data_IF_667660582970
#
_entry.id   IF_667660582970
#
_cell.length_a   1.000
_cell.length_b   1.000
_cell.length_c   1.000
_cell.angle_alpha   90.00
_cell.angle_beta   90.00
_cell.angle_gamma   90.00
#
_symmetry.space_group_name_H-M   'P 1'
#
loop_
_entity.id
_entity.type
_entity.pdbx_description
1 polymer ?
#
# COMPACT_ATOMS: atom_id res chain seq x y z
N UNK A 1 23.47 61.12 -91.59
CA UNK A 1 24.56 60.22 -92.49
C UNK A 1 24.97 59.09 -91.42
N UNK A 2 24.56 58.05 -92.21
CA UNK A 2 25.17 56.51 -91.92
C UNK A 2 25.60 56.24 -90.78
N UNK A 3 25.18 54.76 -90.10
CA UNK A 3 25.41 53.70 -89.93
C UNK A 3 26.88 53.36 -88.96
N UNK A 4 26.84 52.81 -87.57
CA UNK A 4 27.22 51.39 -87.80
C UNK A 4 26.65 51.03 -86.22
N UNK A 5 26.33 49.93 -85.87
CA UNK A 5 26.46 48.72 -85.16
C UNK A 5 27.70 48.29 -84.29
N UNK A 6 27.75 48.21 -82.81
CA UNK A 6 28.21 46.84 -82.32
C UNK A 6 27.81 46.40 -81.03
N UNK A 7 27.48 45.75 -80.45
CA UNK A 7 27.36 44.82 -79.16
C UNK A 7 28.45 44.53 -78.44
N UNK A 8 28.56 44.77 -77.23
CA UNK A 8 28.87 43.31 -76.60
C UNK A 8 28.70 43.57 -74.90
N UNK A 9 27.98 42.95 -74.51
CA UNK A 9 27.51 42.23 -72.91
C UNK A 9 28.88 42.17 -72.12
N UNK A 10 28.55 42.82 -70.33
CA UNK A 10 29.82 42.73 -69.61
C UNK A 10 29.50 43.46 -68.46
N UNK A 11 28.49 43.32 -67.84
CA UNK A 11 28.29 44.28 -66.46
C UNK A 11 28.82 43.05 -65.82
N UNK A 12 29.84 43.58 -64.78
CA UNK A 12 30.00 42.93 -63.32
C UNK A 12 29.70 43.62 -62.34
N UNK A 13 28.64 43.16 -61.43
CA UNK A 13 28.80 44.21 -60.29
C UNK A 13 29.01 43.52 -59.20
N UNK A 14 30.04 44.63 -58.27
CA UNK A 14 30.06 44.28 -57.16
C UNK A 14 29.15 42.85 -56.57
N UNK A 15 29.77 41.99 -56.34
CA UNK A 15 29.10 41.32 -54.82
C UNK A 15 29.83 41.40 -53.29
N UNK A 16 29.33 42.25 -52.56
CA UNK A 16 29.73 41.97 -51.06
C UNK A 16 29.44 40.95 -50.86
N UNK A 17 30.77 40.25 -49.69
CA UNK A 17 29.97 39.00 -49.34
C UNK A 17 29.82 39.69 -47.36
N UNK A 18 28.45 39.38 -47.74
CA UNK A 18 27.71 39.12 -46.43
C UNK A 18 27.65 37.56 -46.23
N UNK A 19 29.12 37.39 -45.06
CA UNK A 19 28.67 35.92 -44.77
C UNK A 19 27.92 36.44 -43.31
N UNK A 20 26.45 35.98 -43.83
CA UNK A 20 24.68 35.54 -42.73
C UNK A 20 25.31 34.41 -41.64
N UNK A 21 26.17 34.34 -40.71
CA UNK A 21 26.12 33.58 -40.18
C UNK A 21 24.86 33.08 -39.08
N UNK A 22 24.37 32.39 -39.72
CA UNK A 22 22.87 31.79 -39.33
C UNK A 22 23.59 30.69 -38.37
N UNK A 23 23.44 30.94 -36.64
CA UNK A 23 23.74 30.21 -36.42
C UNK A 23 22.38 29.55 -35.63
N UNK A 24 22.03 28.36 -36.61
CA UNK A 24 20.71 27.58 -36.55
C UNK A 24 21.36 27.07 -34.56
N UNK A 25 20.67 27.40 -33.88
CA UNK A 25 20.03 26.96 -32.18
C UNK A 25 19.68 25.32 -32.47
N UNK A 26 20.01 25.05 -32.75
CA UNK A 26 19.85 23.34 -32.36
C UNK A 26 18.96 23.12 -31.28
N UNK A 27 17.75 23.19 -31.32
CA UNK A 27 16.80 22.62 -29.90
C UNK A 27 17.09 21.32 -30.35
N UNK A 28 17.99 21.22 -28.99
CA UNK A 28 17.60 19.48 -28.91
C UNK A 28 16.61 19.25 -28.40
N UNK A 29 15.72 18.03 -29.33
CA UNK A 29 14.66 17.49 -28.92
C UNK A 29 14.69 16.48 -28.01
N UNK A 30 14.89 16.75 -26.71
CA UNK A 30 15.40 15.41 -25.57
C UNK A 30 14.34 14.93 -26.11
N UNK A 31 14.24 13.01 -26.47
CA UNK A 31 13.71 12.23 -26.53
C UNK A 31 12.58 12.54 -24.77
N UNK A 32 11.20 12.59 -24.88
CA UNK A 32 10.09 12.29 -24.28
C UNK A 32 10.79 11.19 -23.53
N UNK A 33 11.68 10.56 -22.11
CA UNK A 33 11.42 9.77 -22.00
C UNK A 33 9.88 9.51 -21.05
N UNK A 34 9.66 8.32 -21.83
CA UNK A 34 8.56 7.70 -20.83
C UNK A 34 8.63 7.69 -19.25
N UNK A 35 8.29 8.71 -18.62
CA UNK A 35 8.65 8.55 -17.08
C UNK A 35 7.87 7.42 -16.60
N UNK A 36 8.98 6.93 -15.51
CA UNK A 36 9.08 5.82 -15.14
C UNK A 36 7.52 5.46 -13.96
N UNK A 37 7.17 4.48 -14.00
CA UNK A 37 5.69 3.93 -13.58
C UNK A 37 5.95 3.67 -12.07
N UNK A 38 5.13 4.31 -11.85
CA UNK A 38 5.40 4.26 -9.91
C UNK A 38 5.29 3.27 -9.25
N UNK A 39 4.62 1.70 -10.26
CA UNK A 39 4.69 0.58 -9.27
C UNK A 39 5.73 -0.05 -9.54
N UNK A 40 6.80 0.19 -10.46
CA UNK A 40 8.13 -0.11 -10.97
C UNK A 40 8.92 -0.09 -9.68
N UNK A 41 9.35 1.43 -9.69
CA UNK A 41 10.17 2.33 -8.52
C UNK A 41 9.42 1.98 -7.16
N UNK A 42 8.32 1.74 -6.82
CA UNK A 42 7.91 1.08 -5.46
C UNK A 42 8.13 -0.30 -5.08
N UNK A 43 7.83 -1.03 -5.93
CA UNK A 43 8.11 -2.10 -6.16
C UNK A 43 9.28 -2.80 -6.01
N UNK A 44 10.82 -1.83 -7.02
CA UNK A 44 11.72 -2.14 -6.21
C UNK A 44 12.18 -2.00 -5.09
N UNK A 45 11.47 -1.16 -3.89
CA UNK A 45 11.83 -0.98 -2.40
C UNK A 45 11.94 -2.51 -1.79
N UNK A 46 13.16 -2.80 -1.17
CA UNK A 46 13.01 -4.16 -0.30
C UNK A 46 12.66 -3.62 1.00
N UNK A 47 12.90 -2.46 1.48
CA UNK A 47 12.92 -2.08 3.13
C UNK A 47 12.01 -0.37 3.14
N UNK A 48 11.45 -0.44 4.06
CA UNK A 48 10.40 0.79 4.63
C UNK A 48 11.73 1.90 4.57
N UNK A 49 10.90 3.41 4.26
CA UNK A 49 11.62 4.33 4.42
C UNK A 49 11.61 4.35 5.87
N UNK A 50 12.91 4.85 6.76
CA UNK A 50 13.49 5.45 8.19
C UNK A 50 12.85 6.51 8.81
N UNK A 51 12.02 6.91 8.32
CA UNK A 51 11.51 8.46 8.69
C UNK A 51 10.23 8.08 9.74
N UNK A 52 9.70 9.06 10.18
CA UNK A 52 8.31 9.42 11.04
C UNK A 52 7.47 8.52 10.07
N UNK A 53 6.75 7.76 11.01
CA UNK A 53 5.37 6.93 10.36
C UNK A 53 4.05 8.53 10.11
N UNK A 54 3.91 8.62 8.42
CA UNK A 54 2.87 8.61 7.90
C UNK A 54 2.26 8.29 6.54
N UNK A 55 0.84 8.36 6.91
CA UNK A 55 0.37 7.90 5.35
C UNK A 55 -0.02 9.23 4.67
N UNK A 56 0.19 9.39 3.14
CA UNK A 56 -0.15 10.73 2.20
C UNK A 56 -0.66 10.14 1.04
N UNK A 57 -1.67 10.67 0.55
CA UNK A 57 -2.68 10.52 -0.31
C UNK A 57 -4.06 9.61 0.01
N UNK A 58 -4.20 9.37 -1.15
CA UNK A 58 -5.45 8.29 -0.74
C UNK A 58 -5.16 6.76 -1.04
N UNK A 59 -6.33 5.67 -0.28
CA UNK A 59 -5.78 4.10 -0.38
C UNK A 59 -4.92 3.95 -1.34
N UNK A 60 -6.14 4.05 -2.86
CA UNK A 60 -5.36 3.30 -4.39
C UNK A 60 -4.40 4.75 -4.99
N UNK A 61 -4.27 5.73 -4.16
CA UNK A 61 -3.13 6.99 -5.14
C UNK A 61 -2.55 7.86 -4.02
N UNK A 62 -1.26 6.98 -3.52
CA UNK A 62 -0.64 7.83 -2.63
C UNK A 62 0.68 6.58 -1.95
N UNK A 63 1.16 7.30 -0.57
CA UNK A 63 2.47 6.33 -0.53
C UNK A 63 2.31 6.21 1.32
N UNK A 64 3.07 5.74 1.86
CA UNK A 64 3.69 5.94 3.50
C UNK A 64 4.70 5.95 3.66
N UNK A 65 5.61 6.10 4.57
CA UNK A 65 6.71 6.43 5.26
C UNK A 65 7.01 5.98 6.99
N UNK A 66 7.75 5.41 7.28
CA UNK A 66 7.99 4.84 8.68
C UNK A 66 6.78 3.90 9.10
N UNK A 67 7.05 2.63 7.25
CA UNK A 67 6.44 1.38 7.75
C UNK A 67 7.07 0.64 8.65
N UNK A 68 6.26 -0.22 9.16
CA UNK A 68 6.71 -1.58 10.14
C UNK A 68 6.36 -2.42 9.45
N UNK A 69 6.54 -3.69 9.39
CA UNK A 69 6.18 -5.12 9.44
C UNK A 69 5.88 -6.00 10.58
N UNK A 70 4.43 -6.25 10.01
CA UNK A 70 4.28 -7.59 11.39
C UNK A 70 4.92 -8.52 11.14
N UNK A 71 5.45 -9.66 12.18
CA UNK A 71 6.38 -10.52 11.80
C UNK A 71 6.05 -11.62 11.27
N UNK A 72 6.64 -12.18 10.24
CA UNK A 72 6.15 -13.32 9.63
C UNK A 72 5.40 -14.65 10.66
N UNK A 73 5.27 -14.72 11.76
CA UNK A 73 5.27 -15.72 12.83
C UNK A 73 4.64 -14.66 13.92
N UNK A 74 3.48 -15.27 14.55
CA UNK A 74 3.28 -14.55 16.03
C UNK A 74 2.42 -16.01 16.29
N UNK A 75 1.68 -16.17 17.63
CA UNK A 75 1.01 -16.84 18.54
C UNK A 75 -0.28 -17.23 17.99
N UNK A 76 -0.98 -15.98 17.37
CA UNK A 76 -2.50 -16.30 16.94
C UNK A 76 -2.34 -15.97 15.30
N UNK A 77 -1.35 -15.73 14.54
CA UNK A 77 -1.12 -15.01 13.10
C UNK A 77 0.03 -16.18 12.37
N UNK A 78 0.04 -16.07 10.86
CA UNK A 78 0.78 -16.57 9.97
C UNK A 78 0.92 -15.52 8.53
N UNK A 79 1.75 -15.04 8.17
CA UNK A 79 2.02 -14.10 7.10
C UNK A 79 1.74 -14.82 5.83
N UNK A 80 1.14 -15.10 4.62
CA UNK A 80 0.45 -15.42 3.52
C UNK A 80 1.36 -14.63 2.43
N UNK A 81 2.25 -15.26 1.15
CA UNK A 81 2.87 -15.10 0.38
C UNK A 81 3.68 -13.74 0.53
N UNK A 82 4.44 -13.85 1.62
CA UNK A 82 6.02 -13.76 2.31
C UNK A 82 6.71 -13.10 1.10
N UNK A 83 7.22 -13.66 0.22
CA UNK A 83 7.90 -13.53 -1.45
C UNK A 83 7.49 -12.21 -1.70
N UNK A 84 6.32 -11.71 -1.86
CA UNK A 84 5.48 -10.76 -2.38
C UNK A 84 6.12 -9.30 -1.28
N UNK A 85 6.75 -9.49 -0.32
CA UNK A 85 7.08 -8.48 0.25
C UNK A 85 6.41 -7.36 0.89
N UNK A 86 4.79 -7.72 1.33
CA UNK A 86 3.92 -7.04 1.26
C UNK A 86 3.16 -6.65 2.74
N UNK A 87 4.26 -7.54 3.93
CA UNK A 87 3.63 -7.67 5.47
C UNK A 87 3.94 -6.14 5.80
N UNK A 88 3.99 -5.20 5.12
CA UNK A 88 4.79 -3.60 6.00
C UNK A 88 3.41 -2.79 6.11
N UNK A 89 3.23 -2.19 6.84
CA UNK A 89 2.17 -1.25 7.22
C UNK A 89 2.35 0.19 7.95
N UNK A 90 1.63 1.23 8.12
CA UNK A 90 1.70 2.05 9.04
C UNK A 90 1.32 1.59 10.88
N UNK A 91 2.37 1.42 11.36
CA UNK A 91 2.54 1.09 12.79
C UNK A 91 1.04 0.88 13.75
N UNK A 92 0.23 1.98 13.07
CA UNK A 92 -1.00 1.70 13.82
C UNK A 92 -2.16 0.42 13.02
N UNK A 93 -2.16 0.43 11.95
CA UNK A 93 -2.32 -0.79 10.94
C UNK A 93 -2.10 -2.28 11.58
N UNK A 94 -0.73 -2.46 11.79
CA UNK A 94 0.26 -2.94 12.32
C UNK A 94 -0.94 -3.89 13.73
N UNK A 95 -0.18 -2.95 14.64
CA UNK A 95 -0.96 -2.91 15.47
C UNK A 95 -2.69 -3.30 15.80
N UNK A 96 -3.54 -2.98 14.33
CA UNK A 96 -4.90 -3.36 14.45
C UNK A 96 -4.65 -4.66 14.25
N UNK A 97 -3.91 -5.14 13.19
CA UNK A 97 -4.00 -6.43 12.78
C UNK A 97 -3.42 -7.60 13.93
N UNK A 98 -2.34 -7.12 14.67
CA UNK A 98 -2.21 -7.79 15.48
C UNK A 98 -2.84 -8.17 17.07
N UNK A 99 -3.50 -7.03 17.04
CA UNK A 99 -4.91 -7.02 18.05
C UNK A 99 -5.93 -8.30 17.66
N UNK A 100 -5.95 -7.43 15.97
CA UNK A 100 -7.64 -8.58 15.53
C UNK A 100 -6.69 -9.65 15.97
N UNK A 101 -5.68 -10.23 15.69
CA UNK A 101 -5.39 -11.80 15.61
C UNK A 101 -5.84 -12.60 17.06
N UNK A 102 -4.90 -11.68 18.01
CA UNK A 102 -5.58 -11.91 19.65
C UNK A 102 -6.98 -11.87 19.99
N UNK A 103 -7.77 -11.11 19.77
CA UNK A 103 -9.79 -10.79 19.95
C UNK A 103 -10.04 -11.89 19.31
N UNK A 104 -9.65 -12.43 18.11
CA UNK A 104 -10.51 -13.48 17.40
C UNK A 104 -9.94 -14.31 17.52
N UNK A 105 -8.80 -14.70 17.76
CA UNK A 105 -8.45 -15.70 19.01
C UNK A 105 -9.29 -16.65 20.51
N UNK A 106 -9.81 -15.38 21.09
CA UNK A 106 -10.36 -15.40 22.39
C UNK A 106 -11.67 -15.54 21.98
N UNK A 107 -12.13 -15.11 20.83
CA UNK A 107 -13.77 -15.53 20.21
C UNK A 107 -13.96 -17.02 19.30
N UNK A 108 -12.84 -17.53 19.42
CA UNK A 108 -12.72 -18.95 18.74
C UNK A 108 -12.59 -18.88 17.38
N UNK A 109 -12.39 -17.99 16.94
CA UNK A 109 -10.88 -18.28 15.68
C UNK A 109 -9.45 -18.93 15.69
N UNK A 110 -9.01 -19.81 14.79
CA UNK A 110 -8.15 -20.60 15.37
C UNK A 110 -6.65 -19.57 15.35
N UNK A 111 -6.83 -18.38 14.46
CA UNK A 111 -5.40 -17.57 14.06
C UNK A 111 -6.04 -17.01 12.76
N UNK A 112 -5.27 -15.43 12.54
CA UNK A 112 -5.44 -15.29 11.12
C UNK A 112 -4.39 -15.72 10.21
N UNK A 113 -4.68 -16.17 8.63
CA UNK A 113 -3.65 -15.81 8.01
C UNK A 113 -3.60 -14.52 7.09
N UNK A 114 -2.84 -13.92 7.08
CA UNK A 114 -3.08 -12.46 6.68
C UNK A 114 -2.22 -12.37 5.40
N UNK A 115 -2.99 -11.96 4.42
CA UNK A 115 -2.80 -11.42 3.04
C UNK A 115 -1.96 -10.41 2.87
N UNK A 116 -1.67 -9.43 2.06
CA UNK A 116 -1.03 -7.99 1.67
C UNK A 116 -1.89 -7.22 2.66
N UNK A 117 -0.39 -6.26 3.22
CA UNK A 117 -0.70 -4.79 3.94
C UNK A 117 -0.06 -3.73 3.17
N UNK A 118 0.82 -3.86 2.67
CA UNK A 118 1.09 -3.27 2.06
C UNK A 118 2.64 -3.20 1.07
N UNK A 119 3.53 -2.82 0.17
CA UNK A 119 4.89 -3.05 0.02
C UNK A 119 5.33 -1.87 0.81
N UNK A 120 7.38 -1.96 0.68
CA UNK A 120 7.71 -1.11 2.11
C UNK A 120 7.23 0.14 2.32
N UNK A 121 7.21 0.91 1.46
CA UNK A 121 7.14 2.25 0.98
C UNK A 121 5.73 2.70 0.63
N UNK A 122 4.87 1.62 0.35
CA UNK A 122 3.69 2.08 -0.51
C UNK A 122 3.58 1.73 -1.61
N UNK A 123 2.56 2.62 -2.42
CA UNK A 123 2.43 3.33 -3.66
C UNK A 123 1.66 1.90 -4.52
N UNK A 124 1.41 2.07 -5.70
CA UNK A 124 0.87 1.15 -6.81
C UNK A 124 1.66 0.12 -6.63
N UNK A 125 0.68 -1.20 -6.41
CA UNK A 125 1.31 -2.64 -6.05
C UNK A 125 1.79 -3.01 -7.43
N UNK A 126 2.85 -3.98 -8.14
CA UNK A 126 3.09 -4.53 -8.73
C UNK A 126 2.09 -5.29 -9.88
N UNK A 127 1.25 -5.98 -8.61
CA UNK A 127 0.39 -6.61 -9.09
C UNK A 127 -1.06 -7.03 -7.82
N UNK A 128 -1.96 -7.49 -8.56
CA UNK A 128 -3.10 -7.35 -7.27
C UNK A 128 -3.96 -6.38 -6.94
N UNK A 129 -3.81 -5.86 -5.95
CA UNK A 129 -5.23 -5.00 -5.13
C UNK A 129 -4.83 -3.45 -5.81
N UNK A 130 -5.99 -2.86 -6.32
CA UNK A 130 -5.95 -1.14 -6.68
C UNK A 130 -5.56 -0.11 -5.29
N UNK A 131 -6.08 -1.10 -4.28
CA UNK A 131 -5.28 0.10 -2.80
C UNK A 131 -4.51 -0.78 -2.43
N UNK A 132 -4.11 -0.51 -1.08
CA UNK A 132 -2.80 -0.76 -0.13
C UNK A 132 -1.41 0.05 -0.47
N UNK A 133 -1.76 0.96 -1.03
CA UNK A 133 -0.50 2.15 -1.20
C UNK A 133 -0.54 2.99 0.14
N UNK A 134 -0.99 3.22 1.52
CA UNK A 134 -0.96 4.01 1.92
C UNK A 134 -0.43 3.30 3.44
N UNK A 135 -0.31 2.16 3.67
CA UNK A 135 0.08 1.65 5.15
C UNK A 135 -1.22 1.05 5.37
N UNK A 136 -2.89 1.43 5.33
CA UNK A 136 -3.96 1.31 6.26
C UNK A 136 -4.24 0.49 5.79
N UNK A 137 -4.52 -0.57 4.84
CA UNK A 137 -5.39 -1.92 4.43
C UNK A 137 -4.46 -3.20 4.43
N UNK A 138 -5.00 -3.90 4.84
CA UNK A 138 -4.37 -5.52 5.24
C UNK A 138 -5.92 -6.69 4.58
N UNK A 139 -5.79 -7.08 3.76
CA UNK A 139 -6.13 -8.85 3.63
C UNK A 139 -5.79 -9.73 4.82
N UNK A 140 -7.20 -10.38 5.14
CA UNK A 140 -7.12 -11.30 6.15
C UNK A 140 -7.95 -12.51 5.54
N UNK A 141 -7.74 -13.83 5.14
CA UNK A 141 -8.11 -14.62 4.87
C UNK A 141 -9.26 -15.34 5.84
N UNK A 142 -10.60 -15.34 5.37
CA UNK A 142 -11.37 -16.16 5.70
C UNK A 142 -11.26 -17.90 5.94
N UNK A 143 -9.73 -17.88 5.86
CA UNK A 143 -9.29 -19.53 5.86
C UNK A 143 -9.00 -19.77 6.88
N UNK A 144 -9.35 -20.78 8.25
CA UNK A 144 -9.47 -20.91 9.28
C UNK A 144 -7.45 -21.17 9.56
N UNK A 145 -6.68 -20.71 9.84
CA UNK A 145 -5.51 -20.84 10.06
C UNK A 145 -5.04 -22.61 10.42
N UNK A 146 -4.31 -23.26 10.56
CA UNK A 146 -4.12 -24.66 10.72
C UNK A 146 -3.15 -24.49 11.88
N UNK A 147 -4.04 -25.82 12.57
CA UNK A 147 -3.30 -25.67 14.42
C UNK A 147 -1.87 -26.22 14.40
N UNK A 148 -0.77 -26.50 13.39
CA UNK A 148 0.13 -26.42 12.76
C UNK A 148 0.71 -25.59 11.96
N UNK A 149 2.03 -24.85 12.93
CA UNK A 149 2.48 -23.99 11.72
C UNK A 149 2.60 -24.56 10.21
N UNK A 150 2.65 -23.42 9.31
CA UNK A 150 2.62 -23.90 7.97
C UNK A 150 4.23 -23.76 7.60
N UNK A 151 5.16 -24.18 6.88
CA UNK A 151 6.00 -23.83 6.35
C UNK A 151 6.01 -22.98 5.28
N UNK A 152 7.21 -21.87 4.90
CA UNK A 152 7.27 -21.24 4.11
C UNK A 152 6.91 -21.46 2.31
N UNK A 153 7.19 -22.50 2.14
CA UNK A 153 6.90 -23.14 1.14
C UNK A 153 5.41 -23.39 1.08
N UNK A 154 4.84 -23.36 2.15
CA UNK A 154 3.50 -23.98 1.89
C UNK A 154 2.37 -22.57 2.43
N UNK A 155 3.04 -21.31 2.78
CA UNK A 155 2.42 -20.14 2.81
C UNK A 155 2.16 -19.50 1.22
N UNK A 156 3.65 -19.44 0.36
CA UNK A 156 3.78 -19.34 -0.97
C UNK A 156 2.86 -19.90 -1.68
N UNK A 157 2.51 -21.40 -1.74
CA UNK A 157 1.77 -22.51 -2.32
C UNK A 157 -0.03 -22.54 -2.29
N UNK A 158 -0.33 -22.60 -0.72
CA UNK A 158 -1.89 -23.02 -0.29
C UNK A 158 -2.49 -21.62 -0.53
N UNK A 159 -3.83 -22.52 -1.25
CA UNK A 159 -4.63 -21.24 -1.58
C UNK A 159 -5.44 -21.49 -0.46
N UNK A 160 -6.19 -20.25 -0.36
CA UNK A 160 -7.24 -19.72 0.16
C UNK A 160 -8.56 -20.79 0.07
N UNK A 161 -9.53 -20.90 1.19
CA UNK A 161 -11.03 -21.53 0.39
C UNK A 161 -11.89 -20.13 0.21
N UNK A 162 -12.41 -20.51 -0.96
CA UNK A 162 -13.14 -20.00 -1.89
C UNK A 162 -14.66 -19.78 -1.19
N UNK A 163 -14.91 -18.51 -0.27
CA UNK A 163 -16.39 -18.92 0.83
C UNK A 163 -17.62 -18.47 -0.47
N UNK A 164 -17.83 -18.32 -1.41
CA UNK A 164 -18.33 -17.62 -2.63
C UNK A 164 -18.93 -18.87 -3.99
N UNK A 165 -19.66 -19.78 -4.09
CA UNK A 165 -20.08 -19.76 -5.58
C UNK A 165 -20.09 -18.76 -6.32
N UNK A 166 -19.20 -19.07 -7.37
CA UNK A 166 -18.55 -17.91 -8.41
C UNK A 166 -20.26 -17.66 -9.65
N UNK A 167 -20.69 -18.50 -9.59
CA UNK A 167 -22.02 -18.00 -10.20
C UNK A 167 -23.47 -17.88 -9.77
N UNK A 168 -23.60 -17.76 -8.17
CA UNK A 168 -24.55 -17.12 -7.59
C UNK A 168 -24.03 -15.99 -7.01
N UNK A 169 -22.45 -15.68 -6.88
CA UNK A 169 -22.42 -15.16 -5.49
C UNK A 169 -22.98 -15.23 -4.26
N UNK A 170 -23.51 -16.38 -3.76
CA UNK A 170 -23.91 -16.56 -2.70
C UNK A 170 -22.48 -17.17 -1.62
N UNK A 171 -22.73 -17.23 -0.78
CA UNK A 171 -22.00 -17.83 0.66
C UNK A 171 -22.30 -19.56 0.54
N UNK A 172 -21.14 -20.51 0.34
CA UNK A 172 -21.22 -22.01 0.37
C UNK A 172 -21.30 -22.25 2.08
N UNK A 173 -22.82 -22.80 2.37
CA UNK A 173 -23.12 -23.01 3.60
C UNK A 173 -22.36 -24.02 4.43
N UNK A 174 -21.64 -25.04 3.54
CA UNK A 174 -20.99 -25.93 4.18
C UNK A 174 -19.81 -25.16 4.36
N UNK A 175 -19.14 -24.43 4.30
CA UNK A 175 -17.57 -23.85 4.79
C UNK A 175 -17.99 -22.71 5.65
N UNK A 176 -19.25 -22.21 5.64
CA UNK A 176 -19.29 -20.93 6.87
C UNK A 176 -19.87 -21.12 7.96
N UNK A 177 -18.70 -20.90 9.31
CA UNK A 177 -19.33 -21.24 10.48
C UNK A 177 -19.78 -20.00 11.39
N UNK A 178 -20.76 -19.62 12.58
CA UNK A 178 -20.34 -18.72 13.49
C UNK A 178 -19.50 -18.16 13.52
N UNK A 179 -18.19 -18.88 13.77
CA UNK A 179 -16.71 -18.06 13.82
C UNK A 179 -16.17 -17.07 12.55
N UNK A 180 -16.50 -17.18 11.56
CA UNK A 180 -16.77 -16.30 10.47
C UNK A 180 -17.28 -15.14 10.44
N UNK A 181 -18.68 -15.04 11.10
CA UNK A 181 -19.61 -13.93 11.08
C UNK A 181 -18.91 -13.33 12.55
N UNK A 182 -18.35 -14.00 13.89
CA UNK A 182 -18.17 -13.38 15.23
C UNK A 182 -16.03 -12.59 14.28
N UNK A 183 -15.33 -12.93 13.46
CA UNK A 183 -14.08 -12.68 12.92
C UNK A 183 -14.74 -11.15 12.51
N UNK A 184 -15.66 -11.08 11.34
CA UNK A 184 -15.69 -10.14 10.79
C UNK A 184 -16.39 -8.49 11.39
N UNK A 185 -17.28 -9.37 12.76
CA UNK A 185 -18.09 -8.42 13.66
C UNK A 185 -16.79 -8.23 14.49
N UNK A 186 -15.81 -8.94 15.06
CA UNK A 186 -14.47 -8.27 15.61
C UNK A 186 -13.63 -7.37 15.17
N UNK A 187 -13.29 -7.45 14.15
CA UNK A 187 -12.60 -6.40 12.89
C UNK A 187 -13.65 -5.32 12.87
N UNK A 188 -15.46 -5.01 12.56
CA UNK A 188 -15.45 -4.23 12.39
C UNK A 188 -16.05 -2.94 13.69
N UNK A 189 -15.86 -4.04 14.79
CA UNK A 189 -16.29 -3.52 16.13
C UNK A 189 -14.69 -2.18 16.70
N UNK A 190 -13.60 -1.94 16.06
CA UNK A 190 -12.49 -1.46 16.36
C UNK A 190 -13.04 0.00 15.62
N UNK A 191 -13.08 0.92 16.61
CA UNK A 191 -12.64 2.59 16.53
C UNK A 191 -11.82 2.91 15.22
N UNK A 192 -10.85 2.13 15.10
CA UNK A 192 -9.84 2.40 13.66
C UNK A 192 -10.25 2.39 12.71
N UNK A 193 -11.31 0.90 12.76
CA UNK A 193 -11.91 0.43 11.38
C UNK A 193 -12.67 1.45 10.67
N UNK A 194 -12.36 1.76 9.55
CA UNK A 194 -13.58 2.03 8.62
C UNK A 194 -14.43 1.97 7.63
N UNK A 195 -13.83 0.50 7.03
CA UNK A 195 -14.34 -0.28 6.25
C UNK A 195 -13.65 -1.90 6.38
N UNK A 196 -14.84 -3.05 5.87
CA UNK A 196 -13.74 -4.07 5.60
C UNK A 196 -14.95 -4.74 4.36
N UNK A 197 -14.36 -5.00 3.23
CA UNK A 197 -14.66 -5.33 2.32
C UNK A 197 -14.71 -6.90 2.01
N UNK A 198 -15.83 -7.39 1.14
CA UNK A 198 -15.91 -8.61 1.47
C UNK A 198 -17.07 -8.79 0.07
N UNK A 199 -17.23 -10.18 -0.16
CA UNK A 199 -17.94 -10.25 -1.39
C UNK A 199 -19.48 -9.82 -1.09
N UNK A 200 -20.31 -9.63 -1.69
CA UNK A 200 -21.69 -9.10 -1.72
C UNK A 200 -22.53 -10.41 -1.09
N UNK A 201 -21.78 -12.04 -1.42
CA UNK A 201 -22.89 -12.98 -0.87
C UNK A 201 -22.64 -13.09 0.89
N UNK A 202 -21.04 -12.82 1.41
CA UNK A 202 -20.92 -12.72 2.44
C UNK A 202 -21.67 -11.82 3.10
N UNK A 203 -21.87 -10.38 2.63
CA UNK A 203 -22.59 -9.70 3.19
C UNK A 203 -23.89 -9.71 2.94
N UNK A 204 -24.57 -10.31 1.76
CA UNK A 204 -25.80 -11.19 2.08
C UNK A 204 -26.04 -11.86 3.35
N UNK A 205 -24.93 -13.17 3.70
CA UNK A 205 -24.91 -14.04 4.13
C UNK A 205 -24.82 -13.34 5.93
N UNK A 206 -24.67 -12.68 5.85
CA UNK A 206 -24.40 -11.52 7.20
C UNK A 206 -25.37 -10.62 7.45
N UNK A 207 -25.95 -10.61 6.49
CA UNK A 207 -27.49 -9.46 6.41
C UNK A 207 -28.36 -10.35 7.11
N UNK A 208 -28.56 -11.52 6.32
CA UNK A 208 -29.93 -12.97 6.83
C UNK A 208 -29.48 -13.08 8.01
N UNK A 209 -28.91 -13.40 8.37
CA UNK A 209 -28.36 -14.49 9.41
C UNK A 209 -28.03 -13.61 11.03
N UNK A 210 -27.09 -12.48 11.08
CA UNK A 210 -27.42 -11.33 12.37
C UNK A 210 -28.43 -11.29 12.68
N UNK A 211 -28.58 -10.91 14.15
CA UNK A 211 -30.08 -10.81 15.11
C UNK A 211 -29.44 -9.80 15.95
N UNK A 212 -30.05 -9.08 16.75
CA UNK A 212 -29.42 -8.28 17.34
C UNK A 212 -28.68 -6.82 17.17
N UNK A 213 -27.45 -6.37 17.56
CA UNK A 213 -26.67 -5.34 17.29
C UNK A 213 -26.41 -5.62 16.14
N UNK A 214 -26.89 -4.52 14.91
CA UNK A 214 -26.28 -4.46 13.53
C UNK A 214 -26.01 -3.81 13.44
N UNK A 215 -25.30 -2.51 13.76
CA UNK A 215 -24.78 -1.24 13.88
C UNK A 215 -23.34 -1.84 13.13
N UNK A 216 -22.32 -2.50 13.21
CA UNK A 216 -21.28 -3.02 12.89
C UNK A 216 -21.03 -3.09 11.13
N UNK A 217 -22.75 -4.06 10.48
CA UNK A 217 -22.61 -3.89 9.81
C UNK A 217 -22.59 -2.49 8.45
N UNK A 218 -22.67 -1.99 8.90
CA UNK A 218 -22.62 -0.26 8.00
C UNK A 218 -21.10 -0.62 7.45
N UNK A 219 -19.92 -1.02 8.49
CA UNK A 219 -19.01 -1.15 8.26
C UNK A 219 -17.87 -2.16 6.64
N UNK A 220 -19.45 -3.16 6.98
CA UNK A 220 -18.82 -4.06 6.11
C UNK A 220 -19.98 -4.16 4.37
N UNK A 221 -18.74 -3.62 3.01
CA UNK A 221 -19.42 -3.50 2.12
C UNK A 221 -19.03 -4.52 1.15
N UNK A 222 -19.97 -4.29 0.65
CA UNK A 222 -19.95 -5.22 -0.84
C UNK A 222 -18.78 -4.98 -1.70
N UNK A 223 -18.05 -5.83 -2.27
CA UNK A 223 -17.10 -5.37 -3.44
C UNK A 223 -17.02 -6.66 -4.11
N UNK A 224 -16.49 -6.29 -5.55
CA UNK A 224 -15.91 -7.30 -6.36
C UNK A 224 -14.90 -7.85 -5.99
N UNK A 225 -15.00 -9.45 -6.49
CA UNK A 225 -14.02 -10.42 -5.88
C UNK A 225 -13.98 -10.69 -4.30
N UNK A 226 -12.89 -10.54 -3.37
CA UNK A 226 -13.09 -10.81 -1.71
C UNK A 226 -14.02 -12.03 -1.39
N UNK A 227 -13.33 -13.21 -1.96
CA UNK A 227 -14.37 -14.39 -2.39
C UNK A 227 -13.57 -15.08 -0.85
N UNK A 228 -12.85 -14.89 -0.57
CA UNK A 228 -11.91 -16.10 0.22
C UNK A 228 -10.80 -14.80 1.20
N UNK A 229 -11.35 -14.11 1.16
CA UNK A 229 -10.50 -12.63 1.93
C UNK A 229 -11.26 -11.70 2.27
N UNK A 230 -11.42 -10.87 3.65
CA UNK A 230 -11.91 -9.87 3.51
C UNK A 230 -10.89 -8.16 3.69
N UNK A 231 -11.16 -7.20 2.75
CA UNK A 231 -10.21 -6.53 3.10
C UNK A 231 -10.82 -5.27 4.01
N UNK A 232 -9.59 -5.34 5.19
CA UNK A 232 -9.78 -4.36 6.37
C UNK A 232 -8.71 -2.92 6.04
N UNK A 233 -10.00 -1.92 6.31
CA UNK A 233 -9.30 -0.60 6.11
C UNK A 233 -9.22 -0.16 7.56
N UNK A 234 -8.32 0.79 7.95
CA UNK A 234 -8.25 1.68 9.24
C UNK A 234 -8.62 3.32 8.28
N UNK A 235 -9.02 4.51 9.56
CA UNK A 235 -8.71 5.58 8.74
C UNK A 235 -7.66 6.21 8.85
N UNK A 236 -7.35 7.80 8.36
CA UNK A 236 -6.21 8.46 8.37
C UNK A 236 -5.47 8.45 9.57
N UNK A 237 -4.21 8.37 10.30
CA UNK A 237 -3.70 8.48 11.57
C UNK A 237 -3.13 9.38 12.41
N UNK A 238 -3.24 9.86 13.38
CA UNK A 238 -2.32 11.14 13.83
C UNK A 238 -1.42 11.32 13.07
N UNK A 239 0.06 12.15 12.76
CA UNK A 239 0.70 12.91 12.21
C UNK A 239 0.81 12.27 10.62
N UNK A 240 -0.44 11.98 9.88
CA UNK A 240 -0.34 11.99 8.32
C UNK A 240 -1.54 13.10 8.02
N UNK A 241 -0.58 14.60 7.99
CA UNK A 241 -1.81 15.50 7.58
C UNK A 241 -1.77 15.64 5.87
N UNK A 242 -1.05 14.50 5.23
CA UNK A 242 -1.10 14.21 3.63
C UNK A 242 -2.33 13.53 3.47
N UNK A 243 -2.78 12.49 4.77
CA UNK A 243 -3.55 11.72 3.77
C UNK A 243 -5.17 11.70 3.66
N UNK A 244 -5.75 11.43 3.32
CA UNK A 244 -7.06 11.75 2.31
C UNK A 244 -8.33 11.07 3.18
N UNK A 245 -9.16 10.94 4.17
CA UNK A 245 -10.15 9.96 4.10
C UNK A 245 -11.09 10.41 3.41
N UNK A 246 -11.77 8.91 3.49
CA UNK A 246 -13.31 8.36 2.66
C UNK A 246 -14.08 8.79 3.07
N UNK A 247 -14.83 8.91 2.27
CA UNK A 247 -16.40 9.24 2.67
C UNK A 247 -17.09 8.32 4.03
N UNK A 248 -17.67 8.57 4.55
CA UNK A 248 -18.06 7.87 5.74
C UNK A 248 -18.89 6.84 4.98
N UNK A 249 -18.89 5.33 5.98
CA UNK A 249 -20.59 4.89 5.61
C UNK A 249 -21.26 5.14 5.97
N UNK A 250 -22.65 4.73 5.02
CA UNK A 250 -24.00 5.13 5.91
C UNK A 250 -24.36 5.05 7.01
N UNK A 251 -25.74 5.40 7.39
CA UNK A 251 -25.39 5.23 8.80
C UNK A 251 -26.61 3.47 9.27
N UNK A 252 -27.35 3.12 7.78
CA UNK A 252 -27.85 2.12 8.18
C UNK A 252 -26.74 0.75 8.17
N UNK A 253 -27.20 0.06 8.00
CA UNK A 253 -26.18 -1.76 8.15
C UNK A 253 -26.47 -2.26 6.59
N UNK A 254 -26.65 -1.43 5.79
CA UNK A 254 -26.27 -1.64 4.39
C UNK A 254 -26.92 -3.27 3.77
N UNK A 255 -28.13 -3.06 4.12
CA UNK A 255 -28.86 -5.02 3.70
C UNK A 255 -30.34 -5.02 3.02
N UNK A 256 -30.32 -3.39 2.49
CA UNK A 256 -31.64 -2.82 1.65
C UNK A 256 -30.85 -3.01 0.21
N UNK A 257 -31.67 -1.73 -0.42
CA UNK A 257 -31.82 -1.66 -2.34
C UNK A 257 -30.03 -1.80 -2.72
N UNK A 258 -29.38 -1.26 -1.49
CA UNK A 258 -28.31 -1.19 -2.52
C UNK A 258 -27.23 -2.52 -2.40
N UNK A 259 -27.71 -3.20 -1.41
CA UNK A 259 -27.50 -4.70 -1.81
C UNK A 259 -27.71 -5.60 -2.46
N UNK A 260 -29.21 -5.88 -2.83
CA UNK A 260 -30.27 -6.28 -3.83
C UNK A 260 -29.49 -5.78 -5.15
N UNK A 261 -29.32 -4.79 -5.36
CA UNK A 261 -28.54 -4.24 -6.50
C UNK A 261 -27.19 -5.18 -6.83
N UNK A 262 -26.46 -5.89 -5.80
CA UNK A 262 -25.32 -6.93 -6.45
C UNK A 262 -25.83 -8.24 -6.87
N UNK A 263 -27.25 -8.54 -6.92
CA UNK A 263 -27.61 -10.05 -7.08
C UNK A 263 -28.53 -9.41 -8.45
N UNK A 264 -28.18 -8.58 -9.30
CA UNK A 264 -28.88 -8.06 -10.71
C UNK A 264 -27.65 -8.59 -11.24
N UNK A 265 -27.84 -8.58 -12.96
CA UNK A 265 -26.95 -8.79 -14.10
C UNK A 265 -25.87 -7.66 -14.23
N UNK A 266 -26.64 -6.37 -13.22
CA UNK A 266 -26.03 -4.99 -13.70
C UNK A 266 -24.71 -4.85 -13.58
N UNK A 267 -23.88 -5.43 -12.09
CA UNK A 267 -22.16 -5.91 -11.66
C UNK A 267 -21.75 -6.38 -12.19
N UNK A 268 -22.02 -7.79 -12.57
CA UNK A 268 -21.14 -8.99 -13.68
C UNK A 268 -21.40 -8.28 -15.09
N UNK A 269 -21.94 -7.49 -15.42
CA UNK A 269 -21.73 -7.20 -17.08
C UNK A 269 -19.99 -7.48 -17.60
N UNK A 270 -19.80 -8.46 -18.11
CA UNK A 270 -18.10 -8.19 -19.07
C UNK A 270 -17.93 -6.89 -19.28
N UNK A 271 -16.74 -6.03 -19.19
CA UNK A 271 -16.01 -5.07 -18.85
C UNK A 271 -15.49 -5.14 -20.20
N UNK A 272 -16.19 -3.72 -21.24
CA UNK A 272 -16.51 -3.42 -22.71
C UNK A 272 -14.71 -3.22 -23.46
N UNK A 273 -13.99 -3.45 -22.36
CA UNK A 273 -12.25 -3.43 -23.21
C UNK A 273 -11.27 -4.14 -21.77
N UNK A 274 -11.82 -5.60 -21.80
CA UNK A 274 -10.90 -6.42 -20.75
C UNK A 274 -9.38 -6.07 -20.53
N UNK A 275 -8.64 -5.64 -22.11
CA UNK A 275 -7.42 -5.49 -22.04
C UNK A 275 -7.10 -4.41 -22.09
N UNK A 276 -8.08 -3.15 -21.48
CA UNK A 276 -7.29 -1.68 -21.21
C UNK A 276 -6.34 -2.05 -20.01
N UNK A 277 -5.42 -1.80 -19.85
CA UNK A 277 -4.45 -1.64 -18.47
C UNK A 277 -5.17 -0.80 -17.43
N UNK A 278 -4.63 -1.51 -16.07
CA UNK A 278 -5.52 -0.82 -14.85
C UNK A 278 -4.92 0.35 -14.66
N UNK A 279 -5.96 1.59 -14.15
CA UNK A 279 -5.32 2.75 -13.80
C UNK A 279 -3.73 2.67 -13.24
N UNK A 280 -3.84 1.66 -11.78
CA UNK A 280 -2.79 1.21 -11.06
C UNK A 280 -1.49 1.44 -12.31
N UNK A 281 -1.69 0.32 -13.23
CA UNK A 281 -0.38 0.01 -14.05
C UNK A 281 0.13 1.24 -15.13
N UNK A 282 -0.76 2.28 -15.35
CA UNK A 282 -0.37 3.30 -16.19
C UNK A 282 0.39 4.70 -14.66
N UNK A 283 0.04 4.42 -13.61
CA UNK A 283 0.40 5.55 -12.87
C UNK A 283 1.96 6.19 -12.77
N UNK A 284 2.31 7.31 -13.12
CA UNK A 284 3.39 7.53 -12.86
C UNK A 284 3.69 8.54 -11.51
N UNK A 285 5.05 8.66 -11.21
CA UNK A 285 4.99 9.52 -9.80
C UNK A 285 4.22 11.27 -9.90
N UNK A 286 4.37 11.90 -11.17
CA UNK A 286 3.67 12.65 -11.36
C UNK A 286 2.33 12.52 -10.91
N UNK A 287 1.73 11.35 -10.98
CA UNK A 287 0.22 10.81 -10.54
C UNK A 287 0.30 10.69 -8.65
N UNK A 288 1.28 10.75 -8.42
CA UNK A 288 1.10 10.94 -6.82
C UNK A 288 1.47 12.12 -5.98
N UNK A 289 0.80 12.07 -4.51
CA UNK A 289 1.61 13.46 -3.75
C UNK A 289 2.88 13.56 -4.31
N UNK A 290 3.53 14.87 -4.25
CA UNK A 290 4.77 15.68 -4.67
C UNK A 290 5.88 14.69 -3.43
N UNK A 291 5.01 14.75 -1.76
CA UNK A 291 5.71 14.16 -1.08
C UNK A 291 6.31 12.59 -1.17
N UNK A 292 5.59 11.92 -2.17
CA UNK A 292 5.72 10.26 -2.44
C UNK A 292 7.21 10.44 -2.64
N UNK A 293 7.61 11.28 -3.38
CA UNK A 293 8.96 11.09 -4.07
C UNK A 293 10.18 11.22 -3.35
N UNK A 294 10.39 11.73 -1.73
CA UNK A 294 10.89 12.08 -0.81
C UNK A 294 10.79 10.68 0.13
N UNK A 295 9.45 9.91 -0.19
CA UNK A 295 9.00 8.89 0.27
C UNK A 295 10.42 7.54 -0.28
N UNK A 296 10.41 7.43 -1.58
CA UNK A 296 10.95 6.86 -2.50
C UNK A 296 12.54 6.73 -2.16
N UNK A 297 13.32 8.27 -2.02
CA UNK A 297 14.50 8.58 -1.70
C UNK A 297 15.04 8.21 -0.56
N UNK A 298 14.32 8.95 0.74
CA UNK A 298 14.50 8.29 1.78
C UNK A 298 15.54 7.33 2.06
N UNK A 299 16.32 6.91 3.55
CA UNK A 299 16.82 6.16 3.35
C UNK A 299 16.08 4.72 4.06
N UNK A 300 16.50 3.46 4.36
CA UNK A 300 16.10 2.05 4.76
C UNK A 300 16.78 2.02 6.57
N UNK A 301 16.29 1.64 6.83
CA UNK A 301 16.48 0.68 7.96
C UNK A 301 18.15 -0.43 7.39
N UNK A 302 18.45 -0.65 8.73
CA UNK A 302 19.86 -1.38 8.52
C UNK A 302 19.52 -2.68 7.81
N UNK A 303 18.05 -3.35 8.51
CA UNK A 303 17.45 -4.73 8.56
C UNK A 303 15.64 -4.37 7.88
N UNK A 304 15.10 -5.31 7.92
CA UNK A 304 14.26 -5.92 7.98
C UNK A 304 13.50 -6.26 9.11
N UNK A 305 14.34 -6.86 9.94
CA UNK A 305 14.43 -7.24 11.57
C UNK A 305 14.56 -5.85 12.49
N UNK A 306 15.30 -4.85 11.59
CA UNK A 306 14.83 -3.58 12.27
C UNK A 306 13.80 -2.57 12.30
N UNK A 307 13.21 -3.22 11.00
CA UNK A 307 12.18 -2.22 10.84
C UNK A 307 10.94 -3.42 11.40
N UNK A 308 10.60 -4.46 11.94
CA UNK A 308 9.86 -5.82 12.32
C UNK A 308 9.27 -5.06 13.63
N UNK A 309 7.59 -5.57 13.79
CA UNK A 309 6.94 -4.80 14.64
C UNK A 309 7.35 -5.82 16.01
N UNK A 310 7.32 -5.13 16.85
CA UNK A 310 7.52 -6.13 18.60
C UNK A 310 6.62 -5.75 19.63
N UNK A 311 5.44 -4.77 19.12
CA UNK A 311 4.62 -4.58 20.74
C UNK A 311 5.07 -2.95 20.60
N UNK A 312 3.63 -2.07 21.75
CA UNK A 312 4.35 -1.00 22.47
C UNK A 312 4.10 0.46 21.62
N UNK A 313 3.95 -0.19 19.96
CA UNK A 313 3.60 0.97 18.77
C UNK A 313 5.17 2.06 18.65
N UNK A 314 6.05 1.90 19.08
CA UNK A 314 7.22 2.43 18.69
C UNK A 314 7.80 2.80 17.37
N UNK A 315 7.83 3.76 16.85
CA UNK A 315 7.80 3.37 15.00
C UNK A 315 9.57 3.21 15.28
N UNK A 316 10.13 2.34 14.49
CA UNK A 316 11.32 2.03 14.65
C UNK A 316 12.21 3.46 14.27
N UNK A 317 12.08 4.30 13.98
CA UNK A 317 12.40 5.47 13.56
C UNK A 317 13.28 6.44 15.03
N UNK A 318 12.56 5.95 16.40
CA UNK A 318 13.22 6.67 17.33
C UNK A 318 14.39 5.92 17.99
N UNK A 319 15.24 5.12 17.27
CA UNK A 319 16.35 4.78 17.60
C UNK A 319 17.46 5.04 16.38
N UNK A 320 17.57 6.53 16.56
CA UNK A 320 18.99 7.08 15.84
C UNK A 320 19.61 6.43 16.84
N UNK A 321 20.79 5.82 16.17
CA UNK A 321 21.89 5.78 17.24
C UNK A 321 22.32 6.77 18.02
N UNK A 322 22.35 6.40 19.13
CA UNK A 322 22.41 7.31 20.32
C UNK A 322 24.20 8.18 19.85
N UNK A 323 24.57 9.52 19.64
CA UNK A 323 26.12 9.84 19.63
C UNK A 323 26.77 9.42 20.83
N UNK A 324 27.72 8.34 20.41
CA UNK A 324 28.83 7.92 21.09
C UNK A 324 29.21 9.18 21.76
N UNK A 325 29.18 9.42 23.05
CA UNK A 325 29.65 9.96 24.32
C UNK A 325 31.02 10.31 24.50
N UNK A 326 31.43 11.20 24.18
CA UNK A 326 32.94 11.56 23.67
C UNK A 326 33.56 10.99 25.14
N UNK A 327 34.69 9.62 25.53
CA UNK A 327 35.49 9.51 26.38
C UNK A 327 36.06 10.51 27.39
N UNK A 328 35.30 10.60 28.31
CA UNK A 328 36.36 11.85 29.34
C UNK A 328 37.46 12.07 29.17
N UNK A 329 38.28 11.97 29.47
CA UNK A 329 39.86 12.15 29.08
C UNK A 329 40.02 11.75 30.86
N UNK A 330 41.04 10.44 30.87
CA UNK A 330 41.43 10.03 31.95
C UNK A 330 42.06 11.16 32.85
N UNK A 331 42.00 11.28 33.91
CA UNK A 331 42.43 12.19 35.20
C UNK A 331 43.67 11.91 35.28
N UNK A 332 45.08 12.25 35.21
CA UNK A 332 46.17 11.93 36.01
C UNK A 332 46.04 11.90 37.59
N UNK A 333 46.59 10.97 37.68
CA UNK A 333 46.40 10.55 39.31
C UNK A 333 46.92 11.62 40.00
N UNK A 334 46.93 12.30 40.91
CA UNK A 334 47.73 13.20 41.85
C UNK A 334 49.23 11.91 42.49
N UNK A 335 49.97 12.86 42.20
CA UNK A 335 50.91 12.13 43.26
C UNK A 335 51.08 12.10 44.44
N UNK A 336 50.81 11.28 45.53
CA UNK A 336 51.28 11.62 47.03
C UNK A 336 52.17 11.70 47.06
N UNK A 337 52.71 13.23 47.65
CA UNK A 337 54.03 13.10 48.32
C UNK A 337 54.33 12.49 49.93
N UNK A 338 55.29 12.07 50.17
CA UNK A 338 55.87 11.21 51.07
C UNK A 338 55.92 11.85 52.48
N UNK A 339 55.17 11.08 53.85
CA UNK A 339 55.79 11.12 54.59
C UNK A 339 56.38 10.70 55.43
N UNK A 340 57.41 11.59 55.57
CA UNK A 340 58.45 10.98 56.80
C UNK A 340 58.82 11.84 57.95
N UNK A 341 59.07 11.49 59.22
CA UNK A 341 59.07 11.43 60.70
C UNK A 341 59.18 13.17 60.93
#
# INVERSE_FOLDING_TARGET
MKTAMRLSLGKTPLLAAALGLLAVLGLAVQPASAEERAKDLFGAKKLPAATAARSIGFYSKGCFAGGVAIPLDGPTWQVMRPSRNRRWGHPAMIAVVEKLSRDAAADGWPGLLIGDISQPRGGPMLTGHASHQIGLDADIWLTPMPRRPLSMAQRESMSATLMVDEKTHLVKDALWTPAHTKLLKRAASYGQVERILVNPGIKKKLCDTVKGDRFWLRKVRPFWGHDYHFHMRIGCQPGSPGCKAQEATPDDDGCGKPLAWWFTQEPWRPNKNPDAPKARDLMTMANLPSECRAVLDAPGPSSADAATYHGGGVPVAAAAPEPEAPSLPATPAAAGLPSTM
#
